data_IF_627744416824
#
_entry.id   IF_627744416824
#
_cell.length_a   1.000
_cell.length_b   1.000
_cell.length_c   1.000
_cell.angle_alpha   90.00
_cell.angle_beta   90.00
_cell.angle_gamma   90.00
#
_symmetry.space_group_name_H-M   'P 1'
#
loop_
_entity.id
_entity.type
_entity.pdbx_description
1 polymer ?
#
# COMPACT_ATOMS: atom_id res chain seq x y z
N UNK A 1 -64.83 29.53 -34.37
CA UNK A 1 -64.52 30.94 -32.93
C UNK A 1 -64.74 30.45 -32.17
N UNK A 2 -63.97 29.00 -31.25
CA UNK A 2 -64.29 28.80 -30.25
C UNK A 2 -63.26 28.22 -29.30
N UNK A 3 -63.25 28.57 -27.98
CA UNK A 3 -62.39 28.00 -27.16
C UNK A 3 -60.82 27.96 -26.61
N UNK A 4 -60.23 27.95 -25.88
CA UNK A 4 -60.81 28.51 -23.88
C UNK A 4 -59.59 28.87 -23.63
N UNK A 5 -59.87 29.63 -22.43
CA UNK A 5 -58.61 29.77 -20.96
C UNK A 5 -58.21 28.37 -20.66
N UNK A 6 -56.99 28.26 -19.81
CA UNK A 6 -56.72 27.37 -19.15
C UNK A 6 -55.88 28.17 -18.03
N UNK A 7 -56.05 28.19 -16.58
CA UNK A 7 -55.32 28.94 -15.75
C UNK A 7 -54.56 27.89 -15.02
N UNK A 8 -52.94 27.73 -15.31
CA UNK A 8 -52.28 26.60 -14.32
C UNK A 8 -52.23 27.05 -12.96
N UNK A 9 -52.28 26.01 -12.02
CA UNK A 9 -52.86 25.92 -10.48
C UNK A 9 -51.19 25.93 -10.06
N UNK A 10 -50.89 26.52 -9.12
CA UNK A 10 -49.85 26.38 -8.36
C UNK A 10 -50.28 25.56 -7.34
N UNK A 11 -49.67 24.46 -7.16
CA UNK A 11 -49.93 23.77 -6.05
C UNK A 11 -48.97 23.58 -5.08
N UNK A 12 -48.93 24.39 -3.71
CA UNK A 12 -48.34 24.68 -2.59
C UNK A 12 -47.93 23.35 -1.81
N UNK A 13 -47.25 22.49 -2.01
CA UNK A 13 -47.43 21.66 -0.58
C UNK A 13 -46.69 22.10 0.62
N UNK A 14 -47.67 22.24 1.58
CA UNK A 14 -47.06 22.41 2.66
C UNK A 14 -46.92 21.01 3.74
N UNK A 15 -46.02 20.95 4.16
CA UNK A 15 -45.72 19.68 5.01
C UNK A 15 -44.84 20.03 6.56
N UNK A 16 -45.87 19.73 7.38
CA UNK A 16 -45.93 19.98 8.90
C UNK A 16 -44.84 19.28 9.22
N UNK A 17 -44.56 19.74 10.04
CA UNK A 17 -43.88 19.14 11.09
C UNK A 17 -44.32 19.38 12.53
N UNK A 18 -44.52 18.17 13.12
CA UNK A 18 -43.71 17.76 14.53
C UNK A 18 -44.03 16.57 14.83
N UNK A 19 -42.82 15.93 15.43
CA UNK A 19 -42.31 15.05 16.83
C UNK A 19 -41.15 15.46 17.24
N UNK A 20 -40.56 16.16 18.04
CA UNK A 20 -40.86 15.56 19.72
C UNK A 20 -39.89 14.52 19.91
N UNK A 21 -38.68 14.97 20.28
CA UNK A 21 -37.83 14.51 21.56
C UNK A 21 -38.02 12.92 22.20
N UNK A 22 -37.14 12.37 21.33
CA UNK A 22 -37.14 11.13 22.16
C UNK A 22 -35.45 10.25 21.63
N UNK A 23 -34.63 11.00 22.14
CA UNK A 23 -33.20 10.57 22.05
C UNK A 23 -32.31 11.49 23.61
N UNK A 24 -32.60 10.88 24.72
CA UNK A 24 -31.80 11.25 25.37
C UNK A 24 -32.31 10.16 26.78
N UNK A 25 -31.66 9.59 27.75
CA UNK A 25 -31.17 8.62 27.89
C UNK A 25 -31.63 6.95 27.46
N UNK A 26 -30.56 6.28 26.90
CA UNK A 26 -30.05 5.19 27.72
C UNK A 26 -28.01 4.66 27.19
N UNK A 27 -27.62 5.45 28.51
CA UNK A 27 -26.53 4.38 28.74
C UNK A 27 -26.77 4.29 30.04
N UNK A 28 -27.03 2.86 29.42
CA UNK A 28 -27.20 1.80 31.17
C UNK A 28 -25.46 1.27 31.15
N UNK A 29 -25.01 1.44 31.89
CA UNK A 29 -23.78 0.78 32.67
C UNK A 29 -23.98 0.00 32.91
N UNK A 30 -23.68 -1.56 31.68
CA UNK A 30 -23.25 -2.69 32.25
C UNK A 30 -21.64 -2.38 32.97
N UNK A 31 -21.40 -3.23 34.30
CA UNK A 31 -20.28 -3.29 35.45
C UNK A 31 -20.58 -4.97 34.59
N UNK A 32 -19.53 -4.97 33.88
CA UNK A 32 -18.33 -5.99 33.80
C UNK A 32 -18.49 -6.94 35.02
N UNK A 33 -19.04 -7.88 35.43
CA UNK A 33 -19.31 -9.00 36.65
C UNK A 33 -17.56 -9.54 36.28
N UNK A 34 -16.73 -9.81 37.05
CA UNK A 34 -15.49 -10.50 37.45
C UNK A 34 -16.12 -12.33 36.92
N UNK A 35 -15.51 -13.21 36.51
CA UNK A 35 -15.83 -14.55 36.56
C UNK A 35 -14.87 -14.83 38.09
N UNK A 36 -15.58 -16.04 38.33
CA UNK A 36 -15.29 -16.43 39.72
C UNK A 36 -13.99 -17.62 39.18
N UNK A 37 -13.10 -17.77 40.13
CA UNK A 37 -11.92 -19.26 40.53
C UNK A 37 -13.11 -20.26 40.39
N UNK A 38 -12.50 -21.34 39.51
CA UNK A 38 -12.80 -22.41 39.45
C UNK A 38 -11.29 -23.21 39.21
N UNK A 39 -11.37 -23.98 40.14
CA UNK A 39 -9.78 -24.64 40.41
C UNK A 39 -10.15 -25.67 40.18
N UNK A 40 -9.89 -26.31 39.11
CA UNK A 40 -9.36 -27.77 38.60
C UNK A 40 -8.25 -27.83 39.04
N UNK A 41 -8.15 -29.39 39.81
CA UNK A 41 -6.95 -29.54 40.35
C UNK A 41 -6.53 -31.06 39.42
N UNK A 42 -5.40 -30.40 38.10
CA UNK A 42 -5.15 -31.82 37.23
C UNK A 42 -3.39 -32.17 38.48
N UNK A 43 -3.83 -32.91 38.17
CA UNK A 43 -2.51 -34.38 39.08
C UNK A 43 -1.66 -34.56 37.75
N UNK A 44 -0.27 -33.86 37.01
CA UNK A 44 0.42 -34.70 36.61
C UNK A 44 1.51 -35.42 37.25
N UNK A 45 1.29 -36.79 36.78
CA UNK A 45 2.75 -37.65 37.62
C UNK A 45 4.03 -36.95 37.12
N UNK A 46 4.72 -36.34 37.64
CA UNK A 46 6.34 -36.65 37.09
C UNK A 46 7.21 -37.63 36.44
N UNK A 47 7.68 -38.01 35.71
CA UNK A 47 8.44 -38.79 35.02
C UNK A 47 10.00 -38.12 34.84
N UNK A 48 10.52 -38.02 35.66
CA UNK A 48 11.85 -37.24 35.92
C UNK A 48 12.54 -38.06 34.88
N UNK A 49 12.93 -37.64 34.04
CA UNK A 49 14.05 -38.40 32.62
C UNK A 49 15.00 -37.12 32.23
N UNK A 50 15.93 -37.70 32.95
CA UNK A 50 17.60 -36.58 32.45
C UNK A 50 17.82 -36.30 31.83
N UNK A 51 18.13 -34.84 31.06
CA UNK A 51 18.75 -34.20 30.00
C UNK A 51 19.87 -35.11 29.86
N UNK A 52 19.99 -36.13 28.90
CA UNK A 52 21.39 -36.30 28.06
C UNK A 52 22.17 -34.57 27.63
N UNK A 53 23.38 -34.73 27.48
CA UNK A 53 24.35 -33.19 27.37
C UNK A 53 24.28 -33.43 25.91
N UNK A 54 23.46 -32.57 25.09
CA UNK A 54 23.91 -32.43 23.50
C UNK A 54 25.56 -31.63 23.84
N UNK A 55 25.83 -32.72 22.99
CA UNK A 55 26.92 -32.31 21.94
C UNK A 55 26.80 -30.74 21.49
N UNK A 56 28.06 -29.76 21.68
CA UNK A 56 27.80 -28.62 21.76
C UNK A 56 28.99 -28.39 20.16
N UNK A 57 28.52 -28.52 19.07
CA UNK A 57 28.90 -28.68 17.90
C UNK A 57 28.73 -26.81 17.87
N UNK A 58 29.22 -26.18 18.21
CA UNK A 58 29.95 -24.59 17.30
C UNK A 58 30.18 -24.61 16.28
N UNK A 59 29.13 -24.61 15.20
CA UNK A 59 28.80 -24.24 13.78
C UNK A 59 29.11 -23.28 13.66
N UNK A 60 30.24 -22.20 13.62
CA UNK A 60 30.24 -20.79 13.30
C UNK A 60 30.08 -20.80 11.84
N UNK A 61 28.47 -20.30 11.70
CA UNK A 61 28.15 -19.63 10.22
C UNK A 61 28.83 -19.18 9.71
N UNK A 62 29.50 -19.25 8.49
CA UNK A 62 30.21 -18.51 7.73
C UNK A 62 29.94 -17.33 7.16
N UNK A 63 30.45 -16.25 8.27
CA UNK A 63 30.35 -14.54 7.93
C UNK A 63 30.34 -14.71 5.87
N UNK A 64 29.16 -14.85 5.79
CA UNK A 64 28.94 -14.33 4.42
C UNK A 64 29.25 -12.72 4.38
N UNK A 65 30.82 -12.86 3.75
CA UNK A 65 31.20 -11.51 3.89
C UNK A 65 30.63 -10.63 2.69
N UNK A 66 29.00 -10.17 3.01
CA UNK A 66 28.76 -9.46 1.43
C UNK A 66 29.61 -8.32 1.14
N UNK A 67 30.47 -8.57 0.24
CA UNK A 67 31.06 -7.64 -0.46
C UNK A 67 30.51 -6.21 -0.90
N UNK A 68 31.02 -5.42 -0.17
CA UNK A 68 30.62 -3.83 0.15
C UNK A 68 30.89 -3.50 -1.35
N UNK A 69 30.61 -3.66 -2.45
CA UNK A 69 30.89 -2.82 -3.37
C UNK A 69 29.29 -2.20 -3.97
N UNK A 70 29.05 -1.50 -3.17
CA UNK A 70 27.86 -0.15 -4.03
C UNK A 70 28.23 1.14 -2.88
N UNK A 71 28.94 1.97 -3.43
CA UNK A 71 28.28 3.46 -3.06
C UNK A 71 27.30 3.83 -2.77
N UNK A 72 26.26 3.85 -1.69
CA UNK A 72 25.48 4.58 -1.34
C UNK A 72 24.21 3.95 -1.85
N UNK A 73 23.63 2.47 -2.12
CA UNK A 73 22.25 2.20 -2.05
C UNK A 73 21.66 3.46 -1.69
N UNK A 74 20.16 3.55 -2.22
CA UNK A 74 18.96 4.28 -1.67
C UNK A 74 18.05 3.47 -1.72
N UNK A 75 17.29 3.04 -0.69
CA UNK A 75 15.65 2.24 -0.89
C UNK A 75 14.93 3.38 -0.96
N UNK A 76 14.69 3.45 -2.31
CA UNK A 76 13.58 4.58 -2.86
C UNK A 76 12.06 3.69 -3.02
N UNK A 77 11.40 3.95 -1.73
CA UNK A 77 9.63 3.67 -2.10
C UNK A 77 8.85 5.29 -2.64
N UNK A 78 7.61 4.55 -3.07
CA UNK A 78 6.66 5.78 -2.90
C UNK A 78 5.31 5.46 -3.21
N UNK A 79 4.54 6.28 -2.36
CA UNK A 79 3.67 5.87 -1.84
C UNK A 79 2.46 7.19 -2.35
N UNK A 80 1.20 7.00 -2.53
CA UNK A 80 -0.02 7.70 -2.49
C UNK A 80 -1.00 8.05 -1.72
N UNK A 81 -0.65 9.14 -1.08
CA UNK A 81 -1.21 9.02 0.33
C UNK A 81 -2.32 10.38 0.03
N UNK A 82 -3.43 10.54 -0.10
CA UNK A 82 -4.12 11.52 -0.16
C UNK A 82 -5.81 11.50 -0.14
N UNK A 83 -6.64 12.63 -0.02
CA UNK A 83 -8.08 12.12 0.42
C UNK A 83 -7.99 12.34 2.01
N UNK A 84 -8.66 11.30 2.31
CA UNK A 84 -9.30 10.82 4.24
C UNK A 84 -8.65 10.66 5.37
N UNK A 85 -8.65 10.47 5.82
CA UNK A 85 -7.93 10.19 6.97
C UNK A 85 -7.80 8.57 7.28
N UNK A 86 -8.40 7.53 6.55
CA UNK A 86 -8.41 6.14 6.98
C UNK A 86 -7.14 6.04 5.77
N UNK A 87 -6.73 6.67 4.75
CA UNK A 87 -5.56 6.65 4.30
C UNK A 87 -4.26 6.96 4.94
N UNK A 88 -4.43 8.02 5.76
CA UNK A 88 -3.50 8.64 6.70
C UNK A 88 -2.95 7.74 7.57
N UNK A 89 -3.86 7.09 8.46
CA UNK A 89 -3.50 5.83 8.86
C UNK A 89 -2.87 4.81 8.26
N UNK A 90 -4.14 4.39 7.34
CA UNK A 90 -2.72 2.75 6.40
C UNK A 90 -1.40 3.53 6.79
N UNK A 91 -1.20 4.48 5.52
CA UNK A 91 -0.02 5.23 5.51
C UNK A 91 1.18 5.43 6.50
N UNK A 92 0.64 5.52 7.48
CA UNK A 92 1.00 5.35 9.23
C UNK A 92 1.48 4.06 9.23
N UNK A 93 0.91 3.00 9.38
CA UNK A 93 1.10 1.75 9.54
C UNK A 93 2.30 1.01 8.23
N UNK A 94 2.16 1.54 6.86
CA UNK A 94 3.14 1.45 6.25
C UNK A 94 4.25 1.37 6.31
N UNK A 95 4.40 3.11 6.97
CA UNK A 95 5.99 3.55 6.99
C UNK A 95 6.37 3.00 8.25
N UNK A 96 5.97 2.45 9.18
CA UNK A 96 6.08 1.68 10.53
C UNK A 96 6.59 0.29 10.05
N UNK A 97 6.50 -0.47 8.87
CA UNK A 97 6.42 -1.73 8.54
C UNK A 97 7.90 -1.64 7.81
N UNK A 98 7.62 -0.55 6.91
CA UNK A 98 8.93 -0.35 6.10
C UNK A 98 10.22 -0.41 7.24
N UNK A 99 10.22 1.01 8.20
CA UNK A 99 11.20 1.07 9.27
C UNK A 99 11.47 -0.25 10.13
N UNK A 100 10.43 -0.56 10.60
CA UNK A 100 10.86 -1.60 11.56
C UNK A 100 11.48 -3.23 10.96
N UNK A 101 11.13 -3.22 9.79
CA UNK A 101 11.94 -4.70 8.90
C UNK A 101 12.95 -3.62 7.91
N UNK A 102 13.51 -3.00 7.71
CA UNK A 102 14.43 -2.34 7.65
C UNK A 102 16.01 -2.75 8.48
N UNK A 103 16.89 -3.78 8.23
CA UNK A 103 17.81 -4.21 9.17
C UNK A 103 18.95 -3.54 8.14
N UNK A 104 19.21 -2.68 7.14
CA UNK A 104 20.35 -2.49 6.73
C UNK A 104 20.89 -0.90 7.18
N UNK A 105 21.70 -0.63 6.47
CA UNK A 105 22.79 1.03 6.73
C UNK A 105 21.93 1.58 5.15
N UNK A 106 21.37 1.20 4.23
CA UNK A 106 21.01 1.91 3.18
C UNK A 106 19.86 3.07 3.75
N UNK A 107 20.01 4.02 2.70
CA UNK A 107 19.81 5.55 3.01
C UNK A 107 17.68 5.19 2.77
N UNK A 108 16.82 5.52 3.35
CA UNK A 108 15.60 5.48 2.95
C UNK A 108 14.69 6.97 2.39
N UNK A 109 14.62 6.76 1.28
CA UNK A 109 13.93 7.96 0.68
C UNK A 109 12.44 7.23 0.78
N UNK A 110 10.96 8.28 1.30
CA UNK A 110 9.55 8.23 0.61
C UNK A 110 9.80 9.29 -0.20
N UNK A 111 9.08 9.03 -1.16
CA UNK A 111 8.49 9.96 -2.03
C UNK A 111 7.08 9.79 -2.08
N UNK A 112 6.20 10.90 -1.57
CA UNK A 112 4.80 10.44 -0.88
C UNK A 112 3.70 11.42 -1.48
N UNK A 113 3.44 11.49 -2.55
CA UNK A 113 2.53 11.81 -3.19
C UNK A 113 1.20 12.07 -2.71
N UNK A 114 0.82 13.35 -2.13
CA UNK A 114 -0.52 13.59 -0.62
C UNK A 114 -1.10 15.06 -1.04
N UNK A 115 -2.12 15.12 0.20
CA UNK A 115 -2.47 16.73 -0.18
C UNK A 115 -1.50 17.39 1.11
N UNK A 116 -2.30 18.51 1.49
CA UNK A 116 -1.73 19.07 2.34
C UNK A 116 -2.27 18.67 3.91
N UNK A 117 -3.29 18.20 3.82
CA UNK A 117 -3.79 17.31 4.67
C UNK A 117 -3.28 16.43 5.81
N UNK A 118 -3.68 15.24 4.57
CA UNK A 118 -2.41 13.93 4.57
C UNK A 118 -0.96 14.26 5.08
N UNK A 119 -0.14 15.65 4.06
CA UNK A 119 1.11 15.51 4.67
C UNK A 119 1.16 16.16 6.24
N UNK A 120 0.36 16.91 6.39
CA UNK A 120 0.68 17.78 8.14
C UNK A 120 -0.21 16.30 9.15
N UNK A 121 -0.49 15.53 8.88
CA UNK A 121 -1.16 14.83 9.39
C UNK A 121 0.13 13.38 9.70
N UNK A 122 0.82 13.13 8.31
CA UNK A 122 2.27 12.63 8.88
C UNK A 122 3.08 13.22 9.56
N UNK A 123 3.85 14.25 9.13
CA UNK A 123 4.37 14.96 9.93
C UNK A 123 4.23 14.54 11.53
N UNK A 124 3.03 15.71 11.67
CA UNK A 124 2.31 15.51 13.37
C UNK A 124 2.49 14.07 13.88
N UNK A 125 1.63 13.16 13.48
CA UNK A 125 1.60 11.97 14.04
C UNK A 125 2.69 10.79 13.90
N UNK A 126 3.22 11.41 12.99
CA UNK A 126 4.67 10.02 12.08
C UNK A 126 5.84 10.70 12.48
N UNK A 127 6.10 11.53 11.71
CA UNK A 127 7.98 12.04 11.72
C UNK A 127 8.23 12.84 12.12
N UNK A 128 7.78 13.54 13.37
CA UNK A 128 7.68 14.34 14.72
C UNK A 128 8.11 13.50 15.62
N UNK A 129 7.43 12.21 15.44
CA UNK A 129 7.71 11.40 16.68
C UNK A 129 8.41 9.94 16.72
N UNK A 130 9.14 9.56 15.47
CA UNK A 130 10.26 8.81 15.37
C UNK A 130 11.52 9.11 15.28
N UNK A 131 12.43 8.51 15.76
CA UNK A 131 13.37 8.72 15.51
C UNK A 131 14.54 7.84 14.93
N UNK A 132 15.51 7.68 13.74
CA UNK A 132 15.88 6.94 13.15
C UNK A 132 16.89 6.71 13.64
N UNK A 133 17.55 5.93 13.76
CA UNK A 133 19.18 5.35 14.57
C UNK A 133 20.04 4.98 13.54
N UNK A 134 19.19 3.96 12.75
CA UNK A 134 20.15 2.85 11.69
C UNK A 134 20.42 3.91 10.61
N UNK A 135 19.45 4.23 10.07
CA UNK A 135 19.24 4.66 8.82
C UNK A 135 18.83 6.44 8.53
N UNK A 136 19.81 6.84 7.28
CA UNK A 136 19.36 8.54 7.47
C UNK A 136 17.65 8.01 6.49
N UNK A 137 16.60 8.99 6.97
CA UNK A 137 15.55 8.85 6.29
C UNK A 137 15.15 10.25 5.87
N UNK A 138 15.00 9.88 4.26
CA UNK A 138 14.40 11.20 3.59
C UNK A 138 13.14 11.16 3.33
N UNK A 139 12.02 12.15 3.17
CA UNK A 139 10.67 12.40 3.25
C UNK A 139 10.88 13.43 2.41
N UNK A 140 9.89 13.05 1.09
CA UNK A 140 9.88 14.19 0.05
C UNK A 140 8.05 14.11 -0.29
N UNK A 141 7.45 14.93 -0.16
CA UNK A 141 6.42 15.66 -0.31
C UNK A 141 5.94 15.87 -1.39
N UNK A 142 5.50 15.17 -2.37
CA UNK A 142 4.38 16.28 -3.56
C UNK A 142 3.50 16.53 -3.38
N UNK A 143 2.58 18.10 -3.50
CA UNK A 143 0.92 18.19 -2.99
C UNK A 143 0.58 17.93 -4.43
N UNK A 144 -0.08 16.82 -4.59
CA UNK A 144 -0.56 16.84 -6.11
C UNK A 144 -2.31 17.94 -6.38
N UNK A 145 -1.94 18.45 -7.27
CA UNK A 145 -3.74 19.10 -7.88
C UNK A 145 -4.40 17.98 -8.65
N UNK A 146 -5.25 17.66 -7.88
CA UNK A 146 -6.19 16.62 -8.40
C UNK A 146 -6.85 17.14 -9.42
N UNK A 147 -6.80 18.46 -9.98
CA UNK A 147 -7.51 18.78 -11.31
C UNK A 147 -6.55 18.60 -12.15
N UNK A 148 -5.17 19.22 -12.39
CA UNK A 148 -4.55 18.52 -13.12
C UNK A 148 -4.46 17.19 -13.43
N UNK A 149 -4.55 16.20 -12.85
CA UNK A 149 -4.24 14.41 -12.82
C UNK A 149 -5.95 14.27 -13.54
N UNK A 150 -6.75 14.82 -13.67
CA UNK A 150 -8.21 15.07 -13.94
C UNK A 150 -7.70 15.54 -15.80
N UNK A 151 -7.14 16.74 -16.19
CA UNK A 151 -7.08 16.68 -17.23
C UNK A 151 -6.22 16.11 -17.92
N UNK A 152 -4.79 15.16 -17.50
CA UNK A 152 -4.11 14.71 -17.62
C UNK A 152 -4.90 13.20 -18.31
N UNK A 153 -5.67 12.73 -17.43
CA UNK A 153 -6.67 11.46 -17.53
C UNK A 153 -7.94 11.68 -18.59
N UNK A 154 -8.10 12.97 -19.28
CA UNK A 154 -9.09 13.08 -20.19
C UNK A 154 -8.56 13.44 -21.44
N UNK A 155 -7.26 13.77 -21.32
CA UNK A 155 -6.50 14.11 -22.56
C UNK A 155 -5.75 12.52 -23.41
N UNK A 156 -5.61 11.86 -21.81
CA UNK A 156 -4.95 10.23 -23.02
C UNK A 156 -6.47 9.40 -22.83
N UNK A 157 -7.26 10.11 -22.38
CA UNK A 157 -8.83 9.44 -22.72
C UNK A 157 -8.51 7.79 -21.98
N UNK A 158 -8.32 8.17 -20.62
CA UNK A 158 -8.44 7.05 -19.26
C UNK A 158 -9.47 7.52 -18.35
N UNK A 159 -10.58 6.48 -18.42
CA UNK A 159 -11.55 6.99 -17.33
C UNK A 159 -11.34 6.63 -15.87
N UNK A 160 -12.20 7.90 -15.37
CA UNK A 160 -11.99 7.97 -13.73
C UNK A 160 -12.72 7.30 -13.39
N UNK A 161 -12.76 5.54 -13.06
CA UNK A 161 -14.17 4.66 -12.59
C UNK A 161 -13.45 4.19 -11.37
N UNK A 162 -11.99 4.20 -11.44
CA UNK A 162 -11.78 3.91 -9.64
C UNK A 162 -12.09 4.15 -8.49
N UNK A 163 -12.46 3.18 -7.46
CA UNK A 163 -12.88 3.60 -5.95
C UNK A 163 -12.34 4.26 -5.65
N UNK A 164 -10.85 4.46 -5.81
CA UNK A 164 -10.07 5.60 -5.09
C UNK A 164 -10.17 6.60 -5.80
N UNK A 165 -10.83 6.97 -6.54
CA UNK A 165 -10.59 7.76 -7.63
C UNK A 165 -9.81 8.43 -8.28
N UNK A 166 -9.61 10.37 -8.32
CA UNK A 166 -8.36 10.68 -9.09
C UNK A 166 -7.07 10.44 -8.16
N UNK A 167 -7.29 9.83 -6.71
CA UNK A 167 -5.97 9.21 -6.13
C UNK A 167 -5.14 8.01 -6.95
N UNK A 168 -6.35 7.45 -7.09
CA UNK A 168 -5.65 6.09 -7.86
C UNK A 168 -5.13 6.20 -9.14
N UNK A 169 -5.46 7.30 -9.46
CA UNK A 169 -4.94 7.67 -10.86
C UNK A 169 -3.62 8.11 -10.75
N UNK A 170 -3.14 9.23 -9.65
CA UNK A 170 -2.14 9.38 -9.38
C UNK A 170 -1.03 8.79 -9.37
N UNK A 171 -0.94 7.18 -9.77
CA UNK A 171 0.03 6.47 -9.54
C UNK A 171 0.52 6.22 -11.02
N UNK A 172 -0.54 6.53 -12.16
CA UNK A 172 0.37 6.49 -13.46
C UNK A 172 0.94 7.56 -13.80
N UNK A 173 0.93 8.53 -13.19
CA UNK A 173 1.51 10.15 -13.01
C UNK A 173 2.98 9.66 -12.25
N UNK A 174 3.33 9.23 -11.47
CA UNK A 174 3.80 9.36 -10.25
C UNK A 174 5.65 9.57 -11.37
N UNK A 175 6.15 8.85 -11.87
CA UNK A 175 7.35 9.70 -12.68
C UNK A 175 7.30 11.06 -13.08
N UNK A 176 6.60 11.48 -13.01
CA UNK A 176 6.27 13.15 -13.38
C UNK A 176 6.23 13.79 -11.94
N UNK A 177 5.44 13.17 -11.45
CA UNK A 177 5.28 13.81 -9.75
C UNK A 177 7.10 13.67 -9.52
N UNK A 178 7.48 12.76 -9.61
CA UNK A 178 8.93 12.41 -8.80
C UNK A 178 10.08 12.27 -10.36
N UNK A 179 10.16 13.52 -10.97
CA UNK A 179 11.01 13.48 -11.93
C UNK A 179 12.49 13.20 -11.20
N UNK A 180 12.81 13.54 -10.29
CA UNK A 180 13.99 13.18 -9.97
C UNK A 180 14.41 11.23 -9.54
N UNK A 181 13.19 10.64 -9.25
CA UNK A 181 13.45 9.27 -8.54
C UNK A 181 13.70 8.65 -9.68
N UNK A 182 14.99 7.48 -9.81
CA UNK A 182 15.26 6.60 -10.54
C UNK A 182 14.29 5.15 -11.26
N UNK A 183 14.33 4.75 -9.83
CA UNK A 183 14.02 3.72 -9.62
C UNK A 183 12.99 3.66 -7.94
N UNK A 184 11.86 2.61 -8.30
CA UNK A 184 11.17 3.15 -6.70
C UNK A 184 10.74 1.43 -6.67
N UNK A 185 10.45 1.30 -5.49
CA UNK A 185 9.09 0.02 -5.15
C UNK A 185 8.19 1.21 -4.66
N UNK A 186 7.04 1.24 -5.76
CA UNK A 186 5.36 2.25 -5.46
C UNK A 186 4.74 0.70 -3.85
N UNK A 187 4.27 1.09 -3.83
CA UNK A 187 3.54 0.25 -2.42
C UNK A 187 2.42 1.41 -2.27
N UNK A 188 0.64 0.21 -2.13
CA UNK A 188 -0.49 0.77 -1.80
C UNK A 188 -0.32 0.94 0.01
N UNK A 189 -0.90 2.11 0.07
CA UNK A 189 -1.36 2.51 1.91
C UNK A 189 -1.72 1.03 2.91
N UNK A 190 -2.76 0.50 2.47
CA UNK A 190 -3.52 -0.84 2.82
C UNK A 190 -2.25 -1.85 2.91
N UNK A 191 -0.90 -1.83 3.08
CA UNK A 191 -0.03 -2.79 3.03
C UNK A 191 1.15 -2.67 4.10
N UNK A 192 1.88 -3.63 4.18
CA UNK A 192 2.57 -3.92 5.05
C UNK A 192 3.50 -5.15 4.96
N UNK A 193 4.71 -4.56 5.15
CA UNK A 193 5.76 -5.01 4.77
C UNK A 193 6.45 -6.05 6.13
N UNK A 194 6.45 -7.68 5.55
CA UNK A 194 6.82 -8.70 6.32
C UNK A 194 8.12 -9.51 6.76
N UNK A 195 8.89 -8.42 5.49
CA UNK A 195 10.36 -8.96 5.69
C UNK A 195 10.73 -7.26 5.48
N UNK A 196 12.38 -7.69 5.38
CA UNK A 196 13.18 -6.19 4.42
C UNK A 196 12.98 -5.66 3.58
N UNK A 197 12.60 -4.65 2.94
CA UNK A 197 12.21 -4.17 1.80
C UNK A 197 13.15 -3.71 0.71
N UNK A 198 15.03 -3.99 1.51
CA UNK A 198 16.14 -4.10 0.79
C UNK A 198 15.31 -5.28 -0.30
N UNK A 199 15.26 -5.98 0.36
CA UNK A 199 15.18 -7.56 -0.55
C UNK A 199 14.00 -7.36 -1.97
N UNK A 200 12.88 -6.83 -1.96
CA UNK A 200 12.27 -6.59 -2.45
C UNK A 200 12.92 -5.58 -3.67
N UNK A 201 13.83 -4.44 -3.31
CA UNK A 201 14.12 -3.62 -4.22
C UNK A 201 15.57 -3.95 -5.19
N UNK A 202 16.11 -5.40 -4.24
CA UNK A 202 17.05 -6.59 -4.81
C UNK A 202 16.52 -6.61 -6.26
N UNK A 203 15.56 -7.14 -6.77
CA UNK A 203 14.87 -7.70 -7.68
C UNK A 203 14.93 -6.58 -8.84
N UNK A 204 15.22 -5.69 -8.66
CA UNK A 204 15.76 -4.55 -9.65
C UNK A 204 17.30 -5.30 -10.49
N UNK A 205 17.94 -6.17 -10.27
CA UNK A 205 18.53 -6.70 -10.70
C UNK A 205 18.50 -7.87 -11.42
N UNK A 206 17.32 -8.48 -11.65
CA UNK A 206 16.52 -8.91 -13.02
C UNK A 206 15.97 -8.16 -14.21
N UNK A 207 15.52 -6.74 -13.98
CA UNK A 207 15.32 -6.06 -15.05
C UNK A 207 16.32 -6.02 -16.15
N UNK A 208 15.65 -6.77 -17.55
CA UNK A 208 15.90 -6.28 -18.62
C UNK A 208 16.30 -5.22 -19.28
N UNK A 209 16.65 -5.06 -20.46
CA UNK A 209 17.38 -3.74 -20.51
C UNK A 209 15.75 -2.64 -20.91
N UNK A 210 15.21 -3.68 -21.24
CA UNK A 210 13.24 -2.66 -22.14
C UNK A 210 12.63 -2.92 -20.40
N UNK A 211 12.33 -3.76 -19.85
CA UNK A 211 11.82 -3.46 -18.20
C UNK A 211 11.78 -2.43 -17.64
N UNK A 212 10.47 -2.40 -17.26
CA UNK A 212 10.19 -0.60 -17.05
C UNK A 212 9.30 -1.10 -15.38
N UNK A 213 8.60 -2.11 -15.71
CA UNK A 213 7.97 -2.56 -14.15
C UNK A 213 7.87 -3.98 -14.08
N UNK A 214 7.92 -4.45 -12.30
CA UNK A 214 8.08 -5.53 -11.61
C UNK A 214 7.22 -5.80 -11.42
N UNK A 215 5.95 -6.93 -11.31
CA UNK A 215 4.53 -6.83 -10.36
C UNK A 215 3.90 -8.48 -10.39
N UNK A 216 3.03 -8.55 -9.16
CA UNK A 216 2.61 -9.70 -9.08
C UNK A 216 1.21 -10.57 -9.61
N UNK A 217 1.10 -11.28 -10.54
CA UNK A 217 -0.11 -11.70 -11.39
C UNK A 217 -0.25 -13.12 -10.95
N UNK A 218 -1.50 -13.46 -11.14
CA UNK A 218 -1.87 -14.66 -11.19
C UNK A 218 -1.11 -15.82 -12.37
N UNK A 219 -1.29 -17.19 -12.38
CA UNK A 219 -1.51 -17.58 -13.76
C UNK A 219 -2.96 -17.54 -14.38
N UNK A 220 -1.97 -17.57 -16.38
CA UNK A 220 -3.08 -17.08 -17.40
C UNK A 220 -4.23 -16.11 -16.97
N UNK A 221 -3.41 -15.01 -16.07
CA UNK A 221 -4.08 -13.58 -15.72
C UNK A 221 -4.66 -12.50 -17.14
N UNK A 222 -3.46 -13.38 -18.24
CA UNK A 222 -3.76 -12.78 -19.91
C UNK A 222 -5.47 -12.48 -20.15
N UNK A 223 -5.94 -13.98 -19.62
CA UNK A 223 -7.29 -14.84 -20.10
C UNK A 223 -8.52 -14.64 -19.46
N UNK A 224 -7.99 -14.24 -17.90
CA UNK A 224 -9.05 -13.81 -16.65
C UNK A 224 -9.39 -12.14 -16.45
N UNK A 225 -8.33 -11.55 -17.39
CA UNK A 225 -8.80 -10.23 -17.51
C UNK A 225 -7.70 -9.24 -15.95
N UNK A 226 -7.84 -8.00 -16.18
CA UNK A 226 -7.14 -6.60 -14.98
C UNK A 226 -7.83 -6.97 -13.82
N UNK A 227 -8.35 -8.13 -13.15
CA UNK A 227 -8.80 -8.12 -11.80
C UNK A 227 -7.55 -9.68 -11.49
N UNK A 228 -7.09 -9.95 -12.03
CA UNK A 228 -5.98 -10.83 -12.04
C UNK A 228 -4.60 -10.45 -12.03
N UNK A 229 -4.58 -9.29 -12.21
CA UNK A 229 -2.93 -8.62 -11.62
C UNK A 229 -2.85 -7.49 -10.68
N UNK A 230 -2.26 -6.73 -9.87
CA UNK A 230 -2.47 -6.06 -8.89
C UNK A 230 -1.11 -5.24 -9.28
N UNK A 231 -1.60 -3.70 -9.11
CA UNK A 231 -0.75 -2.50 -8.84
C UNK A 231 -0.59 -2.05 -7.74
N UNK A 232 -0.96 -3.09 -6.46
CA UNK A 232 -0.50 -2.31 -5.39
C UNK A 232 0.75 -2.15 -4.87
N UNK A 233 1.77 -3.24 -5.22
CA UNK A 233 3.02 -3.47 -5.02
C UNK A 233 3.80 -3.88 -6.23
N UNK A 234 4.59 -2.79 -6.58
CA UNK A 234 5.32 -3.23 -8.05
C UNK A 234 7.20 -2.60 -7.88
N UNK A 235 8.00 -2.97 -8.41
CA UNK A 235 9.31 -1.82 -8.63
C UNK A 235 8.81 -1.32 -9.95
N UNK A 236 9.52 0.09 -9.92
CA UNK A 236 9.07 0.94 -11.03
C UNK A 236 10.71 1.55 -11.60
N UNK A 237 10.93 1.34 -12.83
CA UNK A 237 12.50 2.20 -13.32
C UNK A 237 11.56 3.62 -14.00
N UNK A 238 11.22 4.35 -13.27
CA UNK A 238 10.83 5.44 -13.50
C UNK A 238 11.58 6.47 -14.61
N UNK A 239 13.48 6.65 -14.17
CA UNK A 239 13.76 6.93 -15.38
C UNK A 239 13.95 6.17 -16.23
N UNK A 240 13.78 4.78 -16.71
CA UNK A 240 13.01 4.42 -18.09
C UNK A 240 11.45 4.67 -18.92
N UNK A 241 10.68 4.71 -17.91
CA UNK A 241 9.15 5.43 -18.30
C UNK A 241 9.00 6.49 -18.87
N UNK A 242 10.13 7.39 -17.86
CA UNK A 242 10.47 8.85 -18.89
C UNK A 242 11.13 8.78 -20.47
N UNK A 243 12.18 8.32 -20.30
CA UNK A 243 12.69 7.73 -21.19
C UNK A 243 11.56 7.36 -22.77
N UNK A 244 11.07 6.70 -22.33
CA UNK A 244 10.20 6.27 -23.56
C UNK A 244 8.74 6.95 -23.64
N UNK A 245 8.50 8.28 -22.54
CA UNK A 245 6.94 8.68 -22.57
C UNK A 245 6.05 7.44 -22.54
N UNK A 246 5.93 6.62 -22.02
CA UNK A 246 5.33 5.91 -21.98
C UNK A 246 3.28 6.16 -21.69
N UNK A 247 2.87 7.00 -21.09
CA UNK A 247 1.71 7.65 -20.96
C UNK A 247 1.29 7.96 -22.05
N UNK A 248 2.07 9.06 -22.76
CA UNK A 248 2.38 9.25 -24.02
C UNK A 248 1.77 8.43 -25.41
N UNK A 249 2.84 7.87 -25.25
CA UNK A 249 3.24 6.61 -26.09
C UNK A 249 1.69 5.24 -25.72
N UNK A 250 1.86 5.11 -25.44
CA UNK A 250 0.59 3.88 -24.75
C UNK A 250 -0.77 4.07 -24.11
N UNK A 251 -1.29 5.20 -24.02
CA UNK A 251 -2.17 5.84 -23.42
C UNK A 251 -3.29 5.14 -23.83
N UNK A 252 -3.26 6.00 -25.31
CA UNK A 252 -4.76 6.08 -26.38
C UNK A 252 -5.04 4.24 -26.77
N UNK A 253 -3.44 3.70 -27.12
CA UNK A 253 -3.71 2.26 -27.86
C UNK A 253 -4.31 1.82 -26.35
N UNK A 254 -4.03 1.85 -24.75
CA UNK A 254 -4.52 0.79 -24.18
C UNK A 254 -6.09 1.13 -23.69
N UNK A 255 -6.42 3.20 -23.82
CA UNK A 255 -8.04 3.37 -23.83
C UNK A 255 -8.89 2.53 -24.91
N UNK A 256 -7.99 2.41 -26.16
CA UNK A 256 -9.11 1.29 -27.61
C UNK A 256 -8.93 -0.22 -26.63
N UNK A 257 -8.03 -0.78 -26.54
CA UNK A 257 -8.13 -2.22 -26.24
C UNK A 257 -9.06 -2.50 -24.97
N UNK A 258 -9.09 -1.74 -23.64
CA UNK A 258 -9.38 -1.79 -22.72
C UNK A 258 -10.64 -1.25 -22.07
N UNK A 259 -10.50 0.73 -22.44
CA UNK A 259 -11.15 1.17 -22.46
C UNK A 259 -12.95 1.15 -22.77
N UNK A 260 -12.43 0.84 -24.41
CA UNK A 260 -13.26 0.85 -25.24
C UNK A 260 -13.67 2.72 -25.80
N UNK A 261 -12.37 3.66 -25.58
CA UNK A 261 -12.51 4.35 -26.59
C UNK A 261 -12.16 3.95 -28.23
N UNK A 262 -13.28 5.23 -28.38
CA UNK A 262 -13.50 4.97 -30.33
C UNK A 262 -13.18 6.23 -30.66
N UNK A 263 -12.06 6.32 -31.36
CA UNK A 263 -11.39 7.23 -31.82
C UNK A 263 -12.36 8.27 -32.78
N UNK A 264 -13.16 7.49 -33.28
CA UNK A 264 -14.18 8.36 -34.46
C UNK A 264 -15.11 9.38 -33.96
N UNK A 265 -15.37 8.57 -32.53
CA UNK A 265 -16.65 9.13 -31.79
C UNK A 265 -16.25 9.91 -30.81
N UNK A 266 -15.11 9.80 -30.48
CA UNK A 266 -14.26 10.67 -29.29
C UNK A 266 -14.84 9.90 -27.51
N UNK A 267 -15.61 9.01 -28.02
CA UNK A 267 -16.11 8.42 -26.71
C UNK A 267 -15.45 6.84 -25.91
N UNK A 268 -16.35 7.00 -24.90
CA UNK A 268 -15.62 4.89 -24.21
C UNK A 268 -16.84 4.92 -23.94
N UNK A 269 -16.70 3.17 -24.48
CA UNK A 269 -18.31 3.01 -24.53
C UNK A 269 -18.57 2.52 -23.06
N UNK A 270 -19.77 2.64 -23.01
CA UNK A 270 -20.40 2.26 -21.49
C UNK A 270 -20.53 0.86 -21.03
N UNK A 271 -19.94 0.17 -21.75
CA UNK A 271 -20.13 -1.40 -21.39
C UNK A 271 -18.51 -1.94 -20.69
N UNK A 272 -17.56 -0.78 -20.99
CA UNK A 272 -16.25 -0.98 -20.80
C UNK A 272 -15.60 0.00 -19.75
N UNK A 273 -16.68 0.12 -19.02
CA UNK A 273 -16.11 1.27 -18.20
C UNK A 273 -15.20 0.50 -16.65
N UNK A 274 -14.03 0.03 -16.90
CA UNK A 274 -12.99 -0.28 -16.12
C UNK A 274 -11.88 0.79 -16.50
N UNK A 275 -12.00 1.74 -15.31
CA UNK A 275 -10.88 2.62 -15.44
C UNK A 275 -10.32 2.69 -14.35
N UNK A 276 -9.27 1.82 -14.21
CA UNK A 276 -7.88 2.41 -12.76
C UNK A 276 -6.64 2.21 -13.63
N UNK A 277 -5.55 2.27 -12.57
CA UNK A 277 -4.33 2.36 -12.75
C UNK A 277 -4.04 0.75 -13.39
N UNK A 278 -4.54 -0.05 -12.52
CA UNK A 278 -4.45 -1.71 -12.72
C UNK A 278 -4.69 -1.92 -14.07
N UNK A 279 -6.41 -1.39 -14.53
CA UNK A 279 -6.67 -1.88 -16.15
C UNK A 279 -5.55 -1.07 -17.11
N UNK A 280 -4.81 0.22 -16.57
CA UNK A 280 -4.12 0.69 -17.74
C UNK A 280 -2.91 -0.10 -17.98
N UNK A 281 -2.30 -0.12 -16.65
CA UNK A 281 -0.98 -1.26 -16.36
C UNK A 281 -1.13 -2.67 -16.91
N UNK A 282 -2.64 -3.19 -16.89
CA UNK A 282 -2.73 -4.40 -17.23
C UNK A 282 -2.98 -4.51 -19.30
N UNK A 283 -3.27 -3.49 -19.63
CA UNK A 283 -3.43 -3.33 -21.18
C UNK A 283 -1.80 -2.96 -21.84
N UNK A 284 -1.26 -2.30 -21.15
CA UNK A 284 0.45 -2.28 -21.41
C UNK A 284 1.15 -3.43 -21.11
N UNK A 285 1.00 -4.17 -19.90
CA UNK A 285 1.72 -5.42 -20.24
C UNK A 285 1.45 -6.76 -21.24
N UNK A 286 0.00 -6.58 -21.74
CA UNK A 286 -0.28 -7.08 -23.12
C UNK A 286 0.49 -6.40 -24.31
N UNK A 287 -0.12 -5.05 -24.72
CA UNK A 287 0.91 -4.85 -25.87
C UNK A 287 2.17 -4.94 -25.70
N UNK A 288 2.88 -5.01 -24.40
CA UNK A 288 4.22 -4.27 -24.18
C UNK A 288 4.88 -5.45 -22.88
N UNK A 289 4.81 -7.05 -23.25
CA UNK A 289 5.11 -7.75 -22.22
C UNK A 289 6.23 -7.55 -21.81
N UNK A 290 7.54 -7.46 -22.84
CA UNK A 290 8.80 -7.08 -22.30
C UNK A 290 9.16 -5.85 -21.89
N UNK A 291 8.31 -4.81 -21.11
CA UNK A 291 8.12 -4.08 -20.20
C UNK A 291 8.28 -4.29 -18.95
N UNK A 292 7.94 -5.36 -18.60
CA UNK A 292 7.35 -6.29 -17.08
C UNK A 292 7.99 -7.79 -17.08
N UNK A 293 8.53 -7.46 -15.93
CA UNK A 293 9.28 -8.89 -15.09
C UNK A 293 7.87 -9.05 -14.21
N UNK A 294 8.35 -10.39 -13.51
CA UNK A 294 7.09 -10.89 -13.06
C UNK A 294 7.60 -10.92 -11.23
N UNK A 295 6.67 -10.56 -10.36
CA UNK A 295 7.89 -10.49 -8.76
C UNK A 295 7.17 -11.84 -8.24
N UNK A 296 7.69 -12.40 -7.20
CA UNK A 296 7.19 -13.78 -7.00
C UNK A 296 5.93 -13.53 -5.72
N UNK A 297 4.89 -14.14 -5.85
CA UNK A 297 3.52 -13.56 -5.45
C UNK A 297 4.07 -13.34 -3.88
N UNK A 298 4.85 -13.89 -3.36
CA UNK A 298 5.20 -13.73 -1.92
C UNK A 298 5.26 -12.28 -1.35
N UNK A 299 5.48 -11.27 -2.32
CA UNK A 299 5.21 -9.82 -2.53
C UNK A 299 3.78 -9.40 -2.39
N UNK A 300 3.13 -9.75 -2.71
CA UNK A 300 1.89 -9.68 -2.42
C UNK A 300 0.79 -10.27 -2.26
N UNK A 301 0.51 -10.73 -0.41
CA UNK A 301 -0.18 -11.42 -0.13
C UNK A 301 -1.65 -10.73 -0.30
N UNK A 302 -2.11 -11.02 -1.29
CA UNK A 302 -3.20 -10.28 -1.40
C UNK A 302 -4.86 -10.77 -0.48
N UNK A 303 -5.55 -10.16 0.15
CA UNK A 303 -6.89 -10.57 0.74
C UNK A 303 -8.00 -10.53 0.40
N UNK A 304 -8.27 -9.86 -1.17
CA UNK A 304 -9.16 -10.22 -2.39
C UNK A 304 -8.99 -11.66 -2.74
N UNK A 305 -7.95 -11.93 -3.05
CA UNK A 305 -7.76 -13.17 -3.27
C UNK A 305 -7.70 -14.54 -2.63
N UNK A 306 -7.62 -14.26 -1.58
CA UNK A 306 -7.85 -15.06 -0.40
C UNK A 306 -6.27 -15.71 -0.04
N UNK A 307 -5.17 -14.61 -0.38
CA UNK A 307 -3.85 -14.93 -0.61
C UNK A 307 -3.42 -15.78 -1.22
N UNK A 308 -3.86 -15.46 -2.26
CA UNK A 308 -3.32 -16.68 -3.68
C UNK A 308 -2.02 -16.98 -3.53
N UNK A 309 -1.31 -17.83 -3.85
CA UNK A 309 0.31 -18.12 -4.03
C UNK A 309 0.84 -18.02 -2.88
N UNK A 310 0.34 -18.19 -1.51
CA UNK A 310 1.03 -19.05 -0.78
C UNK A 310 0.51 -20.06 -0.34
N UNK A 311 1.44 -20.90 -0.39
CA UNK A 311 1.87 -22.19 -0.08
C UNK A 311 1.94 -22.57 1.18
N UNK A 312 1.07 -23.08 2.27
CA UNK A 312 1.79 -23.20 3.68
C UNK A 312 3.50 -23.55 3.59
N UNK A 313 4.56 -22.31 4.06
CA UNK A 313 5.55 -22.60 3.57
C UNK A 313 5.92 -23.83 5.05
N UNK A 314 6.61 -24.94 4.44
CA UNK A 314 7.61 -25.95 5.15
C UNK A 314 8.20 -25.42 6.32
N UNK A 315 8.19 -25.58 7.39
CA UNK A 315 9.40 -25.23 7.92
C UNK A 315 10.74 -25.95 7.74
N UNK A 316 10.73 -26.62 7.19
CA UNK A 316 12.27 -27.06 6.52
C UNK A 316 13.06 -27.15 5.52
N UNK A 317 12.34 -26.07 4.92
CA UNK A 317 13.04 -25.83 3.42
C UNK A 317 13.42 -24.62 3.15
N UNK A 318 13.41 -23.50 4.06
CA UNK A 318 14.06 -22.00 4.21
C UNK A 318 14.34 -21.69 5.80
N UNK A 319 15.90 -21.47 5.15
CA UNK A 319 17.02 -21.04 6.17
C UNK A 319 17.02 -19.96 6.13
N UNK A 320 16.69 -18.85 5.76
CA UNK A 320 16.25 -17.41 5.85
C UNK A 320 15.30 -16.78 6.88
N UNK A 321 14.19 -17.55 7.18
CA UNK A 321 13.62 -16.90 8.66
C UNK A 321 12.18 -16.22 8.72
N UNK A 322 12.24 -15.45 7.18
CA UNK A 322 11.15 -14.50 6.97
C UNK A 322 9.92 -15.14 6.44
N UNK A 323 8.71 -14.92 7.24
CA UNK A 323 7.41 -15.49 6.82
C UNK A 323 6.25 -14.82 5.56
N UNK A 324 6.61 -13.85 5.09
CA UNK A 324 6.20 -13.13 3.69
C UNK A 324 7.09 -11.93 3.39
N UNK A 325 6.48 -11.66 2.38
CA UNK A 325 7.03 -10.32 1.57
C UNK A 325 6.25 -9.45 1.88
N UNK A 326 5.02 -8.96 1.31
CA UNK A 326 4.44 -8.02 2.06
C UNK A 326 2.53 -8.49 1.78
N UNK A 327 2.11 -7.85 2.86
CA UNK A 327 0.83 -8.43 3.07
C UNK A 327 -0.03 -7.13 2.42
N UNK A 328 -1.64 -7.07 1.74
CA UNK A 328 -2.31 -6.83 0.82
C UNK A 328 -3.27 -6.56 2.05
N UNK A 329 -3.84 -5.44 2.22
CA UNK A 329 -5.64 -6.01 2.75
C UNK A 329 -6.50 -5.55 2.16
N UNK A 330 -6.46 -5.49 0.83
CA UNK A 330 -7.60 -5.50 -0.07
C UNK A 330 -8.65 -6.13 0.02
N UNK A 331 -10.34 -5.38 -0.30
CA UNK A 331 -11.17 -5.65 -0.07
C UNK A 331 -11.65 -5.95 1.70
N UNK A 332 -10.87 -5.93 2.54
CA UNK A 332 -10.87 -6.59 3.84
C UNK A 332 -12.25 -4.75 4.34
N UNK A 333 -12.28 -4.05 3.16
CA UNK A 333 -13.11 -2.88 3.76
C UNK A 333 -12.92 -1.89 5.00
N UNK A 334 -13.47 -1.18 5.91
CA UNK A 334 -13.22 -0.67 7.18
C UNK A 334 -12.88 -1.32 7.85
N UNK A 335 -13.26 -2.74 7.73
CA UNK A 335 -13.09 -3.54 8.94
C UNK A 335 -11.70 -4.48 9.17
N UNK A 336 -10.87 -3.08 9.45
CA UNK A 336 -9.57 -3.97 9.92
C UNK A 336 -9.36 -4.74 11.30
N UNK A 337 -10.62 -4.45 11.81
CA UNK A 337 -10.85 -5.51 13.16
C UNK A 337 -11.75 -6.53 13.68
N UNK A 338 -11.96 -7.20 12.32
CA UNK A 338 -12.62 -8.43 12.29
C UNK A 338 -12.17 -9.40 11.39
N UNK A 339 -10.50 -9.36 11.41
CA UNK A 339 -9.90 -10.42 10.35
C UNK A 339 -9.71 -11.67 11.58
N UNK A 340 -10.52 -12.74 11.47
CA UNK A 340 -10.45 -13.68 11.93
C UNK A 340 -9.38 -14.50 11.52
N UNK A 341 -8.05 -14.87 11.88
CA UNK A 341 -7.06 -15.94 11.77
C UNK A 341 -5.84 -15.19 11.32
N UNK A 342 -6.17 -13.73 11.67
CA UNK A 342 -4.70 -12.96 11.52
C UNK A 342 -4.56 -11.45 12.32
N UNK A 343 -5.40 -12.14 13.68
CA UNK A 343 -5.47 -11.44 15.13
C UNK A 343 -3.75 -11.67 15.58
N UNK A 344 -2.73 -12.06 15.12
CA UNK A 344 -1.69 -12.28 15.13
C UNK A 344 -0.67 -11.23 14.26
N UNK A 345 -1.82 -10.53 13.29
CA UNK A 345 -1.06 -9.51 12.44
C UNK A 345 -1.53 -8.19 13.23
N UNK A 346 -2.99 -8.36 14.15
CA UNK A 346 -3.14 -6.94 14.75
C UNK A 346 -2.44 -6.72 15.88
N UNK A 347 -2.00 -8.08 16.45
CA UNK A 347 -1.19 -8.06 17.85
C UNK A 347 0.13 -7.58 17.42
N UNK A 348 1.14 -7.67 15.87
CA UNK A 348 2.47 -7.02 15.50
C UNK A 348 2.11 -5.96 15.55
N UNK A 349 1.04 -5.44 14.47
CA UNK A 349 0.44 -3.87 14.44
C UNK A 349 0.59 -3.21 15.99
N UNK A 350 0.46 -3.89 16.90
CA UNK A 350 -0.41 -3.44 18.54
C UNK A 350 1.16 -3.64 19.43
N UNK A 351 1.53 -4.56 19.08
CA UNK A 351 2.74 -4.92 19.80
C UNK A 351 3.91 -3.92 19.44
N UNK A 352 3.79 -3.41 18.39
CA UNK A 352 4.82 -2.57 17.50
C UNK A 352 4.28 -0.79 18.26
N UNK A 353 4.06 -0.37 19.48
CA UNK A 353 3.62 0.59 19.27
C UNK A 353 4.60 1.35 19.07
N UNK A 354 4.09 3.09 19.01
CA UNK A 354 5.30 4.09 18.96
C UNK A 354 5.90 4.43 19.70
N UNK A 355 5.44 3.87 20.62
CA UNK A 355 6.17 3.97 22.09
C UNK A 355 7.65 3.83 22.24
N UNK A 356 8.09 3.13 21.35
CA UNK A 356 9.74 2.23 21.02
C UNK A 356 10.49 3.77 20.46
N UNK A 357 9.84 3.63 19.32
CA UNK A 357 10.64 5.04 18.62
C UNK A 357 10.77 6.63 19.17
N UNK A 358 9.51 6.83 19.89
CA UNK A 358 9.17 8.07 20.39
C UNK A 358 9.86 8.06 22.05
N UNK A 359 10.01 6.66 22.49
CA UNK A 359 10.91 7.00 24.12
C UNK A 359 11.80 7.54 24.01
N UNK A 360 11.93 8.61 24.04
CA UNK A 360 13.32 9.59 24.56
C UNK A 360 13.98 8.57 25.16
N UNK A 361 15.13 7.91 24.83
CA UNK A 361 16.53 7.46 25.99
C UNK A 361 16.85 8.43 26.90
N UNK A 362 16.63 9.00 27.94
CA UNK A 362 16.66 9.93 28.47
C UNK A 362 18.01 10.46 28.89
N UNK A 363 18.38 9.61 28.38
CA UNK A 363 20.11 9.53 29.09
C UNK A 363 20.90 10.17 27.65
N UNK A 364 20.27 10.01 26.41
CA UNK A 364 21.06 10.84 25.24
C UNK A 364 20.12 11.00 24.67
N UNK A 365 20.34 13.00 24.37
CA UNK A 365 19.42 13.28 23.53
C UNK A 365 19.99 13.08 21.87
N UNK A 366 21.25 12.80 21.76
CA UNK A 366 22.05 12.96 20.46
C UNK A 366 22.36 11.67 19.64
N UNK A 367 21.34 10.36 20.13
CA UNK A 367 21.46 9.23 19.58
C UNK A 367 20.97 9.26 18.22
N UNK A 368 19.58 10.06 17.66
CA UNK A 368 19.07 9.87 16.34
C UNK A 368 19.51 10.83 14.82
N UNK A 369 19.68 10.13 14.02
CA UNK A 369 19.87 10.79 12.52
C UNK A 369 18.84 11.42 12.60
N UNK A 370 18.63 12.74 12.15
CA UNK A 370 17.90 14.13 12.03
C UNK A 370 17.11 13.49 10.45
N UNK A 371 15.83 13.47 10.38
CA UNK A 371 14.81 13.14 9.52
C UNK A 371 14.93 14.13 8.77
N UNK A 372 15.40 14.27 7.51
CA UNK A 372 15.07 15.38 6.24
C UNK A 372 14.12 15.26 5.76
N UNK A 373 12.95 16.25 6.01
CA UNK A 373 11.37 16.42 5.34
C UNK A 373 11.78 17.71 4.33
N UNK A 374 11.19 17.16 3.04
CA UNK A 374 11.49 18.19 1.57
C UNK A 374 9.63 18.22 1.71
N UNK A 375 9.19 19.37 0.72
CA UNK A 375 7.66 19.36 0.21
C UNK A 375 8.24 20.16 -0.86
N UNK A 376 7.14 19.98 -1.82
CA UNK A 376 6.95 20.60 -3.34
C UNK A 376 5.60 20.55 -3.78
N UNK A 377 4.94 21.29 -4.99
CA UNK A 377 3.53 21.19 -5.06
C UNK A 377 3.60 20.76 -6.60
N UNK A 378 3.32 19.64 -6.98
CA UNK A 378 3.20 18.92 -8.67
C UNK A 378 1.49 19.76 -9.19
#
# INVERSE_FOLDING_TARGET
MLLTKHKSLIILTIISIPTILFFFLQIQTTTRTSPQNESTTISHNSCITTPTPLLSSSQTLPATTLINKDNDKTLSITIVSGGNRTTSDETTLLIKSILLNHVGNTQIELNIATDLYNMNFLIENVFNRIKVYRTQLNVNFKIVNLTRIDEECNELKIPIVHHSGKWGMVKLFLDKVFDTVKRTIFVDTDMVFGTNPDLLFSEFDKFKEETLFSWTREPNWESKGPNHVCSCIFLWDMKKTRKVNYLKEFAIPASIEIFGFDEKTQQISKEKRNGSDQDFLFALNKMKPNFFNELDPSWNLANCQNFFGVPSRSRSADRTTHFMGAIHFNCAGNTYDDWKGWEWVKEYLIWYRWDWFSRPYENNKDLGKSIIIKHSFY
#
